data_IF_527647187141
#
_entry.id   IF_527647187141
#
_cell.length_a   1.000
_cell.length_b   1.000
_cell.length_c   1.000
_cell.angle_alpha   90.00
_cell.angle_beta   90.00
_cell.angle_gamma   90.00
#
_symmetry.space_group_name_H-M   'P 1'
#
loop_
_entity.id
_entity.type
_entity.pdbx_description
1 polymer ?
#
# COMPACT_ATOMS: atom_id res chain seq x y z
N UNK A 1 -16.28 -6.66 8.97
CA UNK A 1 -14.95 -5.93 9.73
C UNK A 1 -16.20 -4.69 10.66
N UNK A 2 -16.38 -5.39 12.03
CA UNK A 2 -17.64 -4.74 13.04
C UNK A 2 -17.20 -3.40 13.26
N UNK A 3 -15.46 -3.45 13.81
CA UNK A 3 -15.12 -2.23 14.69
C UNK A 3 -14.76 -1.26 13.57
N UNK A 4 -14.64 -1.38 12.51
CA UNK A 4 -14.23 -0.50 11.56
C UNK A 4 -15.13 0.22 10.88
N UNK A 5 -16.37 -0.67 10.80
CA UNK A 5 -17.80 -0.53 10.46
C UNK A 5 -18.38 1.18 11.34
N UNK A 6 -17.99 0.46 12.77
CA UNK A 6 -18.50 1.60 13.71
C UNK A 6 -16.94 2.69 13.97
N UNK A 7 -16.40 3.03 12.62
CA UNK A 7 -15.65 3.81 12.80
C UNK A 7 -16.73 5.59 12.30
N UNK A 8 -16.07 6.33 12.43
CA UNK A 8 -16.46 7.93 11.36
C UNK A 8 -15.83 8.01 10.07
N UNK A 9 -14.27 7.38 10.10
CA UNK A 9 -14.18 7.81 8.82
C UNK A 9 -12.90 6.09 9.04
N UNK A 10 -13.41 4.83 8.84
CA UNK A 10 -12.63 3.57 8.54
C UNK A 10 -11.66 3.71 7.67
N UNK A 11 -10.67 2.92 7.75
CA UNK A 11 -9.66 3.16 6.78
C UNK A 11 -9.05 1.94 7.13
N UNK A 12 -8.50 1.03 5.59
CA UNK A 12 -7.20 0.32 5.91
C UNK A 12 -6.36 0.58 4.82
N UNK A 13 -5.51 0.71 5.38
CA UNK A 13 -3.73 1.32 4.49
C UNK A 13 -3.00 -0.44 4.97
N UNK A 14 -2.60 -1.09 3.66
CA UNK A 14 -1.76 -2.25 3.22
C UNK A 14 -0.44 -1.66 3.24
N UNK A 15 0.57 -1.93 3.76
CA UNK A 15 2.01 -1.65 3.22
C UNK A 15 2.62 -2.59 1.90
N UNK A 16 2.42 -2.39 0.90
CA UNK A 16 2.90 -3.29 -0.27
C UNK A 16 4.17 -2.76 -0.71
N UNK A 17 4.44 -3.17 -2.01
CA UNK A 17 5.82 -2.89 -2.81
C UNK A 17 5.02 -2.88 -4.06
N UNK A 18 6.32 -1.90 -4.92
CA UNK A 18 6.06 -2.13 -6.81
C UNK A 18 6.60 -3.28 -6.93
N UNK A 19 7.50 -4.28 -6.00
CA UNK A 19 7.79 -5.52 -7.08
C UNK A 19 6.31 -6.25 -6.92
N UNK A 20 5.41 -5.56 -6.17
CA UNK A 20 4.50 -6.62 -6.42
C UNK A 20 2.88 -5.92 -7.37
N UNK A 21 3.41 -5.26 -8.20
CA UNK A 21 2.88 -4.75 -9.19
C UNK A 21 2.94 -5.51 -10.54
N UNK A 22 1.93 -5.68 -11.11
CA UNK A 22 1.96 -6.59 -12.36
C UNK A 22 2.40 -6.02 -13.64
N UNK A 23 2.44 -4.59 -13.89
CA UNK A 23 2.55 -3.14 -14.54
C UNK A 23 4.62 -3.67 -14.97
N UNK A 24 4.88 -3.94 -14.08
CA UNK A 24 6.27 -3.89 -13.61
C UNK A 24 6.87 -5.11 -13.06
N UNK A 25 6.12 -6.15 -13.20
CA UNK A 25 6.50 -7.36 -13.01
C UNK A 25 7.91 -7.79 -13.77
N UNK A 26 8.75 -8.44 -12.68
CA UNK A 26 9.81 -9.22 -12.87
C UNK A 26 10.63 -10.28 -12.56
N UNK A 27 11.61 -10.60 -12.42
CA UNK A 27 12.59 -11.70 -11.85
C UNK A 27 13.15 -11.56 -10.47
N UNK A 28 13.13 -12.20 -9.74
CA UNK A 28 14.03 -12.59 -8.47
C UNK A 28 13.10 -12.58 -7.26
N UNK A 29 13.42 -12.92 -5.91
CA UNK A 29 12.08 -12.92 -4.98
C UNK A 29 10.76 -13.44 -5.26
N UNK A 30 10.29 -14.64 -5.45
CA UNK A 30 9.16 -14.97 -6.18
C UNK A 30 8.15 -14.63 -5.14
N UNK A 31 8.56 -15.47 -4.31
CA UNK A 31 7.71 -15.13 -2.85
C UNK A 31 7.03 -13.69 -2.49
N UNK A 32 8.15 -13.01 -2.14
CA UNK A 32 8.14 -11.80 -1.86
C UNK A 32 6.94 -10.65 -2.97
N UNK A 33 7.24 -11.15 -4.33
CA UNK A 33 6.32 -10.09 -5.62
C UNK A 33 5.56 -11.20 -5.62
N UNK A 34 4.90 -12.58 -5.21
CA UNK A 34 3.65 -13.02 -5.26
C UNK A 34 2.70 -12.61 -3.88
N UNK A 35 3.51 -12.40 -2.79
CA UNK A 35 2.90 -11.87 -1.47
C UNK A 35 2.25 -10.33 -1.58
N UNK A 36 2.94 -9.64 -2.28
CA UNK A 36 2.64 -8.37 -2.52
C UNK A 36 1.43 -8.07 -3.33
N UNK A 37 1.72 -9.06 -5.00
CA UNK A 37 0.71 -9.00 -5.80
C UNK A 37 -0.57 -9.30 -5.31
N UNK A 38 -0.75 -10.73 -4.39
CA UNK A 38 -1.79 -11.10 -3.93
C UNK A 38 -2.62 -10.06 -2.60
N UNK A 39 -1.46 -9.06 -1.98
CA UNK A 39 -1.78 -8.11 -1.13
C UNK A 39 -2.43 -6.90 -1.85
N UNK A 40 -2.42 -6.77 -3.29
CA UNK A 40 -2.51 -5.60 -4.18
C UNK A 40 -3.99 -5.84 -4.26
N UNK A 41 -4.33 -7.34 -4.60
CA UNK A 41 -5.51 -7.87 -5.47
C UNK A 41 -6.85 -8.04 -4.14
N UNK A 42 -6.19 -7.84 -2.61
CA UNK A 42 -7.04 -8.10 -2.00
C UNK A 42 -7.68 -6.62 -1.44
N UNK A 43 -6.66 -5.51 -1.72
CA UNK A 43 -7.12 -4.24 -1.57
C UNK A 43 -8.24 -3.85 -2.62
N UNK A 44 -8.38 -4.76 -3.97
CA UNK A 44 -9.32 -4.35 -5.06
C UNK A 44 -10.36 -4.92 -4.24
N UNK A 45 -10.00 -6.61 -3.65
CA UNK A 45 -11.22 -6.78 -3.15
C UNK A 45 -12.88 -6.40 -2.50
N UNK A 46 -11.42 -5.97 -0.98
CA UNK A 46 -12.01 -5.05 -0.19
C UNK A 46 -12.97 -3.91 -0.42
N UNK A 47 -12.01 -3.27 -1.27
CA UNK A 47 -12.50 -1.85 -1.80
C UNK A 47 -14.16 -2.37 -2.65
N UNK A 48 -14.50 -2.95 -3.35
CA UNK A 48 -15.51 -3.32 -3.80
C UNK A 48 -17.15 -3.57 -2.93
N UNK A 49 -15.87 -4.56 -2.03
CA UNK A 49 -16.96 -5.73 -1.13
C UNK A 49 -17.45 -4.63 0.63
N UNK A 50 -16.86 -3.45 0.44
CA UNK A 50 -17.06 -2.85 1.52
C UNK A 50 -16.57 -1.20 1.21
N UNK A 51 -17.70 -1.02 0.53
CA UNK A 51 -17.77 0.12 0.11
C UNK A 51 -18.30 1.60 1.18
N UNK A 52 -18.35 1.68 1.91
CA UNK A 52 -17.82 1.99 3.68
C UNK A 52 -16.63 1.98 4.04
N UNK A 53 -15.81 1.41 3.79
CA UNK A 53 -14.39 1.52 4.51
C UNK A 53 -13.49 1.87 3.12
N UNK A 54 -12.71 2.83 4.02
CA UNK A 54 -11.32 3.19 2.69
C UNK A 54 -10.02 2.04 2.25
N UNK A 55 -10.03 1.20 1.37
CA UNK A 55 -9.30 0.42 1.62
C UNK A 55 -8.05 0.99 0.47
N UNK A 56 -6.54 1.38 0.90
CA UNK A 56 -5.62 1.37 -0.16
C UNK A 56 -4.82 0.38 0.16
N UNK A 57 -3.65 0.17 -1.24
CA UNK A 57 -2.07 0.04 -0.71
C UNK A 57 -1.29 0.91 -1.20
N UNK A 58 0.01 1.01 -0.37
CA UNK A 58 1.08 1.55 -1.10
C UNK A 58 2.50 0.77 -1.16
N UNK A 59 3.12 1.25 -1.97
CA UNK A 59 4.63 1.13 -2.05
C UNK A 59 5.55 2.28 -0.64
N UNK A 60 5.88 1.98 -0.05
CA UNK A 60 6.96 2.92 0.50
C UNK A 60 8.04 3.42 0.10
N UNK A 61 8.30 2.90 -1.37
CA UNK A 61 9.81 2.99 -2.22
C UNK A 61 11.04 2.32 -1.33
N UNK A 62 12.18 1.42 -2.12
CA UNK A 62 13.45 1.14 -1.46
C UNK A 62 13.75 2.19 0.11
N UNK A 63 13.08 1.56 1.47
CA UNK A 63 13.67 2.07 2.30
C UNK A 63 15.14 1.54 3.33
N UNK A 64 15.72 2.28 3.82
CA UNK A 64 16.95 2.02 4.63
C UNK A 64 16.46 1.76 6.13
N UNK A 65 16.38 0.56 6.03
CA UNK A 65 15.32 -0.70 7.08
C UNK A 65 16.43 -1.73 7.13
N UNK A 66 16.30 -3.01 7.90
CA UNK A 66 16.72 -4.39 7.98
C UNK A 66 16.47 -5.23 6.85
N UNK A 67 15.30 -5.06 6.24
CA UNK A 67 15.18 -5.45 5.04
C UNK A 67 15.26 -4.84 3.72
N UNK A 68 15.56 -3.80 3.98
CA UNK A 68 15.87 -2.67 2.48
C UNK A 68 17.43 -2.88 2.02
N UNK A 69 18.27 -2.74 3.47
CA UNK A 69 20.04 -2.87 3.40
C UNK A 69 20.14 -1.31 3.40
N UNK A 70 21.68 -1.61 3.20
CA UNK A 70 22.40 -0.63 2.96
C UNK A 70 22.46 0.21 1.74
N UNK A 71 22.24 -0.87 0.99
CA UNK A 71 21.35 -0.16 -0.93
C UNK A 71 20.53 0.80 -0.83
N UNK A 72 19.53 0.23 0.13
CA UNK A 72 18.24 1.61 0.06
C UNK A 72 18.90 3.02 0.09
N UNK A 73 17.87 3.63 -1.18
CA UNK A 73 17.95 4.81 -1.22
C UNK A 73 17.37 5.95 -0.78
N UNK A 74 16.09 5.53 0.11
CA UNK A 74 15.39 6.40 0.80
C UNK A 74 15.13 6.83 2.36
N UNK A 75 15.02 7.31 3.08
CA UNK A 75 14.53 7.03 4.81
C UNK A 75 13.64 7.06 5.12
N UNK A 76 13.44 6.48 6.19
CA UNK A 76 12.17 6.16 6.84
C UNK A 76 10.97 6.66 7.22
N UNK A 77 11.12 8.06 7.24
CA UNK A 77 10.17 8.88 7.30
C UNK A 77 9.52 9.40 5.64
N UNK A 78 10.34 9.04 4.79
CA UNK A 78 10.18 9.53 3.46
C UNK A 78 9.03 8.04 3.32
N UNK A 79 9.47 6.86 3.87
CA UNK A 79 8.75 5.50 3.12
C UNK A 79 7.49 5.80 4.13
N UNK A 80 7.38 6.46 4.90
CA UNK A 80 5.86 6.76 6.13
C UNK A 80 5.33 7.47 5.12
N UNK A 81 5.46 8.47 4.47
CA UNK A 81 4.69 9.76 4.57
C UNK A 81 3.37 9.49 3.31
N UNK A 82 3.34 8.22 2.91
CA UNK A 82 2.08 7.97 2.20
C UNK A 82 1.34 7.37 3.10
N UNK A 83 2.02 6.48 4.08
CA UNK A 83 0.36 5.76 5.14
C UNK A 83 0.20 6.89 5.92
N UNK A 84 0.84 7.37 6.32
CA UNK A 84 0.87 8.55 7.51
C UNK A 84 -0.59 9.58 6.46
N UNK A 85 -0.45 10.18 5.53
CA UNK A 85 -1.40 10.68 4.65
C UNK A 85 -2.45 9.94 4.66
N UNK A 86 -2.07 8.69 4.19
CA UNK A 86 -3.85 7.84 3.90
C UNK A 86 -4.29 7.46 5.32
N UNK A 87 -3.56 7.88 6.40
CA UNK A 87 -4.11 7.75 7.86
C UNK A 87 -4.80 8.61 8.43
N UNK A 88 -4.46 10.27 8.08
CA UNK A 88 -4.92 10.95 8.70
C UNK A 88 -5.59 12.38 7.85
N UNK A 89 -5.64 12.39 6.08
CA UNK A 89 -6.03 13.06 5.43
C UNK A 89 -7.32 12.37 5.07
N UNK A 90 -8.62 13.56 4.77
CA UNK A 90 -9.61 13.55 4.67
C UNK A 90 -9.85 12.58 3.70
N UNK A 91 -9.91 13.65 1.99
CA UNK A 91 -10.13 13.32 0.77
C UNK A 91 -8.74 12.22 0.42
N UNK A 92 -9.02 11.05 0.46
CA UNK A 92 -7.96 10.09 -0.81
C UNK A 92 -8.70 9.76 -0.92
N UNK A 93 -8.21 8.42 -2.31
CA UNK A 93 -8.83 7.81 -2.90
C UNK A 93 -9.49 6.02 -2.07
N UNK A 94 -9.84 5.58 -2.41
CA UNK A 94 -10.43 4.53 -1.86
C UNK A 94 -10.12 2.88 -3.57
N UNK A 95 -9.49 1.81 -3.39
CA UNK A 95 -9.22 1.06 -4.03
C UNK A 95 -7.84 1.15 -5.26
N UNK A 96 -6.78 1.98 -4.36
CA UNK A 96 -5.71 2.45 -5.33
C UNK A 96 -4.70 2.03 -4.19
N UNK A 97 -3.46 1.61 -5.76
CA UNK A 97 -1.81 1.58 -5.10
C UNK A 97 -1.11 2.72 -4.95
N UNK A 98 -0.84 3.19 -4.13
CA UNK A 98 -0.32 4.70 -4.12
C UNK A 98 1.46 4.49 -4.10
N UNK A 99 2.00 5.73 -4.46
CA UNK A 99 3.57 5.68 -4.08
C UNK A 99 3.56 6.99 -4.17
N UNK A 100 4.09 7.89 -2.78
CA UNK A 100 4.18 9.39 -3.07
C UNK A 100 3.18 10.19 -3.19
N UNK A 101 2.59 9.68 -2.24
CA UNK A 101 0.59 10.51 -2.25
C UNK A 101 0.09 10.54 -4.00
N UNK A 102 0.66 9.56 -4.80
CA UNK A 102 0.09 9.19 -6.09
C UNK A 102 0.10 8.45 -6.14
N UNK A 103 -1.34 8.09 -6.97
CA UNK A 103 -1.47 6.76 -7.60
C UNK A 103 -0.84 6.45 -8.73
N UNK A 104 -0.41 4.88 -8.82
CA UNK A 104 0.65 4.38 -9.31
C UNK A 104 -0.11 3.18 -10.66
N UNK A 105 0.27 2.53 -10.93
CA UNK A 105 -0.12 1.05 -11.85
C UNK A 105 0.14 -0.23 -10.86
N UNK A 106 -0.79 -0.56 -11.39
CA UNK A 106 -0.68 -2.04 -10.62
C UNK A 106 0.06 -3.06 -10.94
#
# INVERSE_FOLDING_TARGET
>A
LQLLRNSPDPRVINVSSGMGALSTMGGGNPAYRLSKAALNALTGIFSAEESGIKFNTMCPGWVKTTMGGSGATRSVEKGAETAIWLATEKDIPSGKFLRDKQVIDW
#
